data_IF_500623614039
#
_entry.id   IF_500623614039
#
_cell.length_a   1.000
_cell.length_b   1.000
_cell.length_c   1.000
_cell.angle_alpha   90.00
_cell.angle_beta   90.00
_cell.angle_gamma   90.00
#
_symmetry.space_group_name_H-M   'P 1'
#
loop_
_entity.id
_entity.type
_entity.pdbx_description
1 polymer ?
#
# COMPACT_ATOMS: atom_id res chain seq x y z
N UNK A 1 -20.53 -36.77 -34.17
CA UNK A 1 -19.61 -37.83 -33.96
C UNK A 1 -18.36 -38.15 -33.23
N UNK A 2 -18.82 -39.32 -32.12
CA UNK A 2 -17.48 -39.53 -31.45
C UNK A 2 -16.70 -39.91 -31.57
N UNK A 3 -15.29 -39.87 -31.78
CA UNK A 3 -13.88 -40.76 -32.00
C UNK A 3 -13.13 -41.04 -30.28
N UNK A 4 -13.70 -41.96 -29.69
CA UNK A 4 -12.94 -42.43 -28.26
C UNK A 4 -11.86 -43.52 -29.33
N UNK A 5 -10.46 -43.20 -28.86
CA UNK A 5 -9.73 -44.62 -28.97
C UNK A 5 -8.98 -45.04 -27.87
N UNK A 6 -9.02 -45.66 -26.91
CA UNK A 6 -8.04 -46.01 -26.18
C UNK A 6 -7.57 -46.65 -26.46
N UNK A 7 -6.39 -47.19 -25.24
CA UNK A 7 -5.33 -48.67 -25.43
C UNK A 7 -4.15 -48.15 -25.11
N UNK A 8 -2.81 -48.47 -24.49
CA UNK A 8 -3.00 -49.33 -22.98
C UNK A 8 -1.81 -49.13 -22.41
N UNK A 9 -1.86 -49.67 -21.19
CA UNK A 9 -0.57 -50.12 -19.86
C UNK A 9 0.27 -50.94 -20.53
N UNK A 10 1.65 -51.42 -20.64
CA UNK A 10 1.78 -52.42 -20.10
C UNK A 10 2.91 -51.92 -18.99
N UNK A 11 2.98 -53.06 -18.28
CA UNK A 11 4.32 -53.08 -16.53
C UNK A 11 5.39 -53.51 -17.49
N UNK A 12 6.65 -53.20 -16.58
CA UNK A 12 7.86 -53.84 -16.01
C UNK A 12 8.65 -55.17 -16.20
N UNK A 13 10.00 -55.29 -16.32
CA UNK A 13 10.56 -54.84 -15.09
C UNK A 13 12.34 -54.20 -15.19
N UNK A 14 12.65 -54.02 -14.05
CA UNK A 14 14.12 -54.41 -14.05
C UNK A 14 15.27 -54.01 -14.35
N UNK A 15 16.13 -53.26 -12.86
CA UNK A 15 18.04 -53.46 -12.72
C UNK A 15 18.93 -52.90 -13.02
N UNK A 16 19.34 -51.83 -12.30
CA UNK A 16 20.87 -51.82 -11.92
C UNK A 16 21.60 -50.62 -12.61
N UNK A 17 21.94 -49.75 -12.05
CA UNK A 17 23.57 -49.52 -11.75
C UNK A 17 23.91 -47.81 -12.06
N UNK A 18 24.81 -47.50 -11.03
CA UNK A 18 25.46 -45.60 -11.05
C UNK A 18 26.13 -45.55 -12.11
N UNK A 19 25.90 -44.23 -12.40
CA UNK A 19 27.00 -43.59 -12.28
C UNK A 19 27.19 -41.64 -12.11
N UNK A 20 27.45 -41.02 -11.50
CA UNK A 20 27.93 -40.15 -10.94
C UNK A 20 27.57 -38.82 -12.14
N UNK A 21 26.94 -37.64 -11.59
CA UNK A 21 27.18 -36.31 -12.22
C UNK A 21 26.05 -35.53 -11.66
N UNK A 22 26.80 -34.82 -10.64
CA UNK A 22 25.76 -33.76 -10.67
C UNK A 22 26.06 -32.55 -11.54
N UNK A 23 25.39 -31.48 -12.11
CA UNK A 23 25.07 -30.01 -12.32
C UNK A 23 24.27 -29.69 -11.02
N UNK A 24 25.06 -28.47 -10.52
CA UNK A 24 24.96 -27.88 -9.26
C UNK A 24 23.28 -26.99 -9.56
N UNK A 25 22.31 -27.59 -8.59
CA UNK A 25 20.99 -26.92 -8.45
C UNK A 25 21.26 -25.50 -7.59
N UNK A 26 21.49 -24.46 -8.03
CA UNK A 26 21.34 -23.24 -7.79
C UNK A 26 20.41 -22.72 -7.62
N UNK A 27 19.20 -23.69 -7.53
CA UNK A 27 18.07 -23.35 -6.52
C UNK A 27 18.43 -22.14 -5.07
N UNK A 28 18.02 -21.45 -5.97
CA UNK A 28 18.81 -20.34 -4.53
C UNK A 28 17.49 -19.58 -4.37
N UNK A 29 16.61 -20.52 -3.60
CA UNK A 29 15.25 -20.32 -2.72
C UNK A 29 15.32 -18.67 -2.28
N UNK A 30 14.47 -17.99 -3.04
CA UNK A 30 14.58 -16.62 -2.33
C UNK A 30 13.40 -16.07 -1.55
N UNK A 31 13.68 -16.57 -0.78
CA UNK A 31 12.90 -16.52 1.00
C UNK A 31 12.61 -14.96 0.45
N UNK A 32 11.57 -14.57 -0.04
CA UNK A 32 11.32 -13.45 -0.20
C UNK A 32 10.86 -12.95 1.71
N UNK A 33 11.56 -11.71 1.92
CA UNK A 33 11.38 -10.74 3.14
C UNK A 33 10.17 -10.96 4.02
N UNK A 34 10.37 -11.15 4.64
CA UNK A 34 8.82 -10.85 5.60
C UNK A 34 8.39 -9.69 5.28
N UNK A 35 6.94 -9.71 4.55
CA UNK A 35 6.34 -8.20 4.29
C UNK A 35 6.23 -7.56 6.10
N UNK A 36 6.60 -6.46 6.01
CA UNK A 36 6.62 -5.74 7.56
C UNK A 36 5.41 -4.75 7.20
N UNK A 37 4.15 -4.97 8.62
CA UNK A 37 2.86 -4.06 8.47
C UNK A 37 2.99 -3.45 9.04
N UNK A 38 3.33 -1.68 8.46
CA UNK A 38 3.19 -0.70 9.65
C UNK A 38 2.24 0.59 9.17
N UNK A 39 2.02 1.34 10.58
CA UNK A 39 0.96 2.48 10.33
C UNK A 39 1.89 3.54 9.34
N UNK A 40 0.79 4.55 8.96
CA UNK A 40 1.01 5.26 7.83
C UNK A 40 2.26 6.11 8.22
N UNK A 41 2.06 6.87 9.32
CA UNK A 41 3.22 7.92 9.29
C UNK A 41 4.69 7.14 9.73
N UNK A 42 4.56 6.01 9.86
CA UNK A 42 6.16 5.64 10.32
C UNK A 42 6.86 5.29 8.65
N UNK A 43 6.31 5.53 7.28
CA UNK A 43 7.47 5.36 6.31
C UNK A 43 7.34 6.65 5.45
N UNK A 44 7.39 8.08 6.12
CA UNK A 44 6.93 9.37 5.64
C UNK A 44 8.41 10.00 5.60
N UNK A 45 9.77 9.60 6.47
CA UNK A 45 10.55 9.91 6.47
C UNK A 45 11.19 8.93 5.31
N UNK A 46 11.35 8.39 5.13
CA UNK A 46 12.04 7.30 4.16
C UNK A 46 11.34 8.00 2.44
N UNK A 47 9.53 8.34 2.37
CA UNK A 47 9.36 8.83 1.24
C UNK A 47 9.61 10.11 1.17
N UNK A 48 10.04 10.97 2.43
CA UNK A 48 10.32 12.03 1.97
C UNK A 48 11.65 12.20 1.28
N UNK A 49 12.66 11.15 2.19
CA UNK A 49 14.14 11.22 1.43
C UNK A 49 13.73 10.96 0.00
N UNK A 50 13.11 9.89 -0.62
CA UNK A 50 12.66 9.55 -2.39
C UNK A 50 12.69 11.22 -2.67
N UNK A 51 11.37 11.25 -1.96
CA UNK A 51 10.32 12.65 -2.96
C UNK A 51 11.61 13.78 -3.10
N UNK A 52 12.21 14.47 -2.16
CA UNK A 52 13.73 15.20 -2.15
C UNK A 52 14.21 14.74 -3.12
N UNK A 53 15.25 13.52 -3.42
CA UNK A 53 15.95 13.12 -4.63
C UNK A 53 15.45 13.71 -5.75
N UNK A 54 13.79 13.39 -5.62
CA UNK A 54 12.99 13.82 -7.02
C UNK A 54 13.43 15.72 -7.09
N UNK A 55 12.43 16.37 -5.71
CA UNK A 55 12.59 17.70 -6.01
C UNK A 55 12.85 18.12 -4.43
N UNK A 56 13.41 19.28 -4.65
CA UNK A 56 13.84 19.76 -2.81
C UNK A 56 12.23 20.22 -2.49
N UNK A 57 11.51 21.39 -3.50
CA UNK A 57 10.14 21.70 -2.98
C UNK A 57 9.41 20.63 -3.06
N UNK A 58 9.45 18.84 -2.72
CA UNK A 58 8.06 18.17 -3.03
C UNK A 58 7.56 18.43 -1.57
N UNK A 59 6.38 18.67 -1.87
CA UNK A 59 5.04 18.93 -0.80
C UNK A 59 4.01 17.48 -0.31
N UNK A 60 4.18 16.94 0.47
CA UNK A 60 3.38 15.78 0.79
C UNK A 60 2.18 16.14 0.76
N UNK A 61 1.36 15.99 0.17
CA UNK A 61 -0.02 16.33 0.35
C UNK A 61 -1.45 14.77 0.45
N UNK A 62 -0.97 13.89 0.35
CA UNK A 62 -1.58 12.50 0.59
C UNK A 62 -1.16 11.48 0.90
N UNK A 63 -1.45 10.60 1.68
CA UNK A 63 -1.04 9.28 1.88
C UNK A 63 -2.29 8.12 1.69
N UNK A 64 -1.88 7.15 1.33
CA UNK A 64 -3.04 6.25 0.79
C UNK A 64 -2.48 4.23 0.98
N UNK A 65 -3.36 3.78 1.26
CA UNK A 65 -3.36 2.29 0.71
C UNK A 65 -3.17 2.45 -0.83
N UNK A 66 -2.03 1.45 -1.41
CA UNK A 66 -2.30 1.07 -3.15
C UNK A 66 -3.50 0.14 -3.22
N UNK A 67 -4.00 -0.64 -2.39
CA UNK A 67 -4.77 -1.64 -2.53
C UNK A 67 -5.51 -2.05 -1.08
N UNK A 68 -6.45 -1.98 -1.20
CA UNK A 68 -7.29 -2.74 0.34
C UNK A 68 -6.85 -3.84 1.30
N UNK A 69 -5.75 -3.31 2.38
CA UNK A 69 -5.10 -4.15 2.69
C UNK A 69 -4.54 -3.86 4.42
N UNK A 70 -5.61 -2.69 4.56
CA UNK A 70 -5.45 -2.30 6.11
C UNK A 70 -5.50 -3.24 6.76
N UNK A 71 -4.85 -3.67 8.33
CA UNK A 71 -5.58 -4.16 8.83
C UNK A 71 -6.69 -3.57 10.29
N UNK A 72 -6.69 -4.46 11.57
CA UNK A 72 -7.28 -4.47 12.50
C UNK A 72 -6.61 -3.08 13.21
N UNK A 73 -5.93 -2.96 13.27
CA UNK A 73 -4.60 -2.61 14.12
C UNK A 73 -4.05 -1.00 13.03
N UNK A 74 -4.65 -1.20 12.01
CA UNK A 74 -4.41 0.10 11.18
C UNK A 74 -3.16 0.26 10.26
N UNK A 75 -2.39 -0.93 9.97
CA UNK A 75 -1.40 -1.33 9.39
C UNK A 75 -1.61 -1.78 7.94
N UNK A 76 -0.65 -1.71 7.15
CA UNK A 76 -1.06 -1.96 6.27
C UNK A 76 0.80 -2.56 5.13
N UNK A 77 0.65 -3.57 4.98
CA UNK A 77 2.11 -4.02 3.95
C UNK A 77 2.70 -2.53 3.22
N UNK A 78 2.04 -2.02 2.46
CA UNK A 78 2.59 -0.55 2.05
C UNK A 78 1.99 0.34 2.32
N UNK A 79 2.49 1.82 1.67
CA UNK A 79 1.65 2.91 2.05
C UNK A 79 2.07 3.73 0.52
N UNK A 80 1.21 4.33 -0.16
CA UNK A 80 1.86 5.76 -1.28
C UNK A 80 1.60 7.07 -0.35
N UNK A 81 2.80 7.51 -0.54
CA UNK A 81 2.97 9.30 -0.29
C UNK A 81 3.07 9.97 -1.50
N UNK A 82 2.02 11.27 -1.60
CA UNK A 82 1.49 11.35 -2.87
C UNK A 82 2.48 13.00 -2.67
N UNK A 83 3.27 13.45 -3.38
CA UNK A 83 3.86 15.03 -3.38
C UNK A 83 3.71 15.49 -4.43
N UNK A 84 3.78 16.91 -4.32
CA UNK A 84 3.44 18.01 -5.25
C UNK A 84 4.52 18.98 -5.34
N UNK A 85 5.12 19.31 -6.48
CA UNK A 85 6.48 19.80 -7.13
C UNK A 85 5.83 20.66 -7.53
N UNK A 86 5.91 22.40 -7.10
CA UNK A 86 5.49 23.40 -8.29
C UNK A 86 6.92 23.40 -9.20
N UNK A 87 8.29 23.55 -8.78
CA UNK A 87 9.01 23.74 -10.11
C UNK A 87 9.33 22.19 -11.09
N UNK A 88 8.58 21.29 -10.54
CA UNK A 88 8.35 19.78 -11.41
C UNK A 88 6.73 20.58 -12.63
N UNK A 89 5.58 20.84 -11.95
CA UNK A 89 5.02 21.26 -12.61
C UNK A 89 4.03 19.69 -12.28
N UNK A 90 3.96 19.28 -11.58
CA UNK A 90 4.15 17.41 -11.25
C UNK A 90 4.19 17.14 -9.91
N UNK A 91 3.23 16.19 -9.63
CA UNK A 91 3.01 14.81 -8.37
C UNK A 91 4.09 14.01 -8.89
N UNK A 92 4.34 13.34 -8.07
CA UNK A 92 4.74 11.74 -7.75
C UNK A 92 4.67 11.25 -6.76
N UNK A 93 4.10 9.80 -6.48
CA UNK A 93 4.11 9.07 -5.51
C UNK A 93 4.94 7.91 -4.96
N UNK A 94 5.71 8.30 -3.95
CA UNK A 94 6.87 7.04 -3.18
C UNK A 94 5.85 5.92 -3.02
N UNK A 95 5.82 4.63 -3.43
CA UNK A 95 5.64 3.69 -2.15
C UNK A 95 6.59 3.03 -1.36
N UNK A 96 5.95 3.20 -0.39
CA UNK A 96 6.93 2.31 0.97
C UNK A 96 6.46 1.05 0.97
N UNK A 97 7.02 -0.11 0.65
CA UNK A 97 7.02 -1.08 1.60
C UNK A 97 8.17 -2.27 2.13
N UNK A 98 8.05 -2.28 2.72
CA UNK A 98 8.95 -3.27 3.96
C UNK A 98 9.96 -2.46 4.40
N UNK A 99 9.69 -0.76 4.25
CA UNK A 99 10.98 0.01 4.81
C UNK A 99 11.60 1.02 3.67
N UNK A 100 11.48 -0.07 2.20
CA UNK A 100 11.94 0.28 0.88
C UNK A 100 11.06 1.30 0.20
N UNK A 101 11.58 2.46 0.31
CA UNK A 101 10.51 4.03 -0.43
C UNK A 101 11.12 3.68 -2.34
N UNK A 102 10.20 3.45 -3.17
CA UNK A 102 10.12 3.84 -4.38
C UNK A 102 9.09 4.45 -5.18
N UNK A 103 9.75 5.26 -5.62
CA UNK A 103 9.38 6.48 -6.60
C UNK A 103 8.32 5.79 -7.69
N UNK A 104 7.55 6.08 -7.66
CA UNK A 104 6.34 5.85 -8.85
C UNK A 104 6.77 6.68 -10.06
N UNK A 105 6.58 7.01 -11.29
CA UNK A 105 6.28 7.64 -12.31
C UNK A 105 5.77 9.32 -12.17
N UNK A 106 5.85 10.56 -12.13
CA UNK A 106 5.52 11.39 -11.77
C UNK A 106 4.45 12.02 -13.09
N UNK A 107 3.38 12.44 -12.84
CA UNK A 107 2.36 12.75 -13.38
C UNK A 107 2.53 14.39 -13.54
N UNK A 108 2.33 15.28 -14.88
CA UNK A 108 2.18 16.66 -15.29
C UNK A 108 0.84 17.12 -14.78
N UNK A 109 0.72 17.66 -14.12
CA UNK A 109 -1.13 18.48 -14.32
C UNK A 109 -0.58 19.82 -14.21
N UNK A 110 -1.84 20.51 -14.61
CA UNK A 110 -2.35 21.75 -14.52
C UNK A 110 -1.98 22.86 -13.74
N UNK A 111 -1.38 23.90 -13.74
CA UNK A 111 -0.61 24.85 -12.52
C UNK A 111 -1.83 25.10 -11.88
N UNK A 112 -3.22 25.22 -12.19
CA UNK A 112 -3.96 25.06 -11.31
C UNK A 112 -4.16 24.13 -10.20
N UNK A 113 -3.81 23.45 -11.00
CA UNK A 113 -4.30 21.80 -9.81
C UNK A 113 -3.08 21.68 -9.14
N UNK A 114 -1.69 22.48 -9.34
CA UNK A 114 -0.58 22.36 -8.44
C UNK A 114 -0.37 23.48 -7.29
N UNK A 115 -0.98 24.35 -7.87
CA UNK A 115 -0.88 25.22 -6.90
C UNK A 115 -2.28 24.93 -5.73
N UNK A 116 -3.56 24.08 -6.11
CA UNK A 116 -4.27 23.84 -5.36
C UNK A 116 -3.82 22.51 -4.65
N UNK A 117 -3.03 21.65 -4.88
CA UNK A 117 -2.24 20.95 -4.16
C UNK A 117 -1.09 21.34 -3.03
N UNK A 118 -0.37 22.05 -3.46
CA UNK A 118 0.13 22.68 -2.48
C UNK A 118 -0.15 23.37 -1.32
N UNK A 119 -1.46 24.17 -1.69
CA UNK A 119 -2.46 24.71 -0.60
C UNK A 119 -2.87 24.11 0.38
N UNK A 120 -2.87 22.76 0.01
CA UNK A 120 -3.76 21.75 0.50
C UNK A 120 -2.84 20.58 1.24
N UNK A 121 -1.22 20.93 1.05
CA UNK A 121 -0.02 20.06 1.48
C UNK A 121 -0.65 19.78 2.92
N UNK A 122 -0.07 18.44 3.40
CA UNK A 122 -0.44 17.87 4.77
C UNK A 122 0.23 18.77 5.75
N UNK A 123 0.09 18.95 7.11
CA UNK A 123 0.61 19.67 7.93
C UNK A 123 1.66 18.83 8.46
N UNK A 124 2.71 18.69 9.12
CA UNK A 124 3.96 18.32 9.60
C UNK A 124 3.32 16.66 10.28
N UNK A 125 4.09 15.55 10.18
CA UNK A 125 3.96 14.40 10.71
C UNK A 125 3.67 14.54 11.77
N UNK A 126 4.18 15.12 12.99
CA UNK A 126 4.19 15.23 14.16
C UNK A 126 2.76 16.10 14.79
N UNK A 127 1.96 16.85 13.73
CA UNK A 127 0.86 17.48 14.05
C UNK A 127 -0.58 16.64 13.29
N UNK A 128 -0.29 15.22 12.99
CA UNK A 128 -1.10 14.48 12.32
C UNK A 128 -1.40 12.77 13.46
N UNK A 129 -2.70 12.98 13.40
CA UNK A 129 -2.93 11.16 13.47
C UNK A 129 -3.11 10.46 12.94
N UNK A 130 -2.08 9.10 13.36
CA UNK A 130 -1.33 8.11 12.66
C UNK A 130 -2.24 7.20 12.13
N UNK A 131 -2.34 5.89 11.31
CA UNK A 131 -3.48 5.52 10.75
C UNK A 131 -3.65 4.21 12.10
N UNK A 132 -3.16 4.19 12.87
CA UNK A 132 -3.52 3.11 14.11
C UNK A 132 -4.40 3.97 14.72
N UNK A 133 -4.58 5.17 15.38
CA UNK A 133 -5.17 5.92 16.31
C UNK A 133 -6.68 6.53 15.70
N UNK A 134 -6.34 6.83 14.27
CA UNK A 134 -7.54 6.87 13.55
C UNK A 134 -8.38 6.18 13.17
N UNK A 135 -7.81 5.32 12.77
CA UNK A 135 -8.82 3.56 12.90
C UNK A 135 -9.63 3.51 14.05
N UNK A 136 -8.97 3.56 15.36
CA UNK A 136 -9.37 3.08 16.82
C UNK A 136 -10.83 4.27 16.93
N UNK A 137 -10.92 5.81 16.10
CA UNK A 137 -12.08 6.36 15.78
C UNK A 137 -12.81 5.96 15.14
N UNK A 138 -12.56 5.43 13.47
CA UNK A 138 -13.20 5.09 12.71
C UNK A 138 -14.03 3.27 13.19
N UNK A 139 -15.34 3.63 13.91
CA UNK A 139 -15.33 2.39 15.28
C UNK A 139 -16.12 1.29 14.06
N UNK A 140 -16.96 1.73 13.06
CA UNK A 140 -17.84 0.74 12.57
C UNK A 140 -16.52 -0.30 11.94
N UNK A 141 -16.07 0.83 10.83
CA UNK A 141 -14.52 0.03 9.56
C UNK A 141 -13.91 -0.95 10.64
N UNK A 142 -13.60 -0.44 12.48
CA UNK A 142 -13.03 -1.26 12.74
C UNK A 142 -13.20 -2.57 13.29
N UNK A 143 -14.52 -2.44 13.47
CA UNK A 143 -15.70 -3.14 14.02
C UNK A 143 -15.64 -4.59 13.29
N UNK A 144 -15.64 -3.96 11.89
CA UNK A 144 -15.98 -5.18 10.59
C UNK A 144 -14.25 -5.75 10.42
N UNK A 145 -13.46 -5.39 10.60
CA UNK A 145 -12.25 -5.49 10.31
C UNK A 145 -11.35 -6.52 11.87
N UNK A 146 -12.08 -5.93 12.58
CA UNK A 146 -12.00 -7.00 13.65
C UNK A 146 -13.17 -8.54 14.19
N UNK A 147 -13.42 -8.56 12.78
CA UNK A 147 -14.49 -9.23 12.75
C UNK A 147 -13.68 -10.88 12.64
N UNK A 148 -14.62 -11.79 12.27
CA UNK A 148 -13.81 -13.06 11.93
C UNK A 148 -14.27 -12.81 10.17
N UNK A 149 -13.19 -13.63 9.41
CA UNK A 149 -13.03 -13.57 7.90
C UNK A 149 -11.95 -12.75 7.57
N UNK A 150 -10.87 -12.00 8.11
CA UNK A 150 -10.01 -10.89 7.77
C UNK A 150 -10.30 -10.79 6.89
N UNK A 151 -11.09 -9.55 7.00
CA UNK A 151 -11.41 -8.32 6.07
C UNK A 151 -10.11 -7.27 6.21
N UNK A 152 -10.40 -6.66 4.80
CA UNK A 152 -9.34 -5.50 4.75
C UNK A 152 -10.36 -4.06 4.67
N UNK A 153 -9.98 -3.19 4.82
CA UNK A 153 -10.08 -2.03 4.14
C UNK A 153 -8.83 -1.55 3.42
N UNK A 154 -9.58 -0.12 2.40
CA UNK A 154 -8.99 1.47 2.39
C UNK A 154 -8.35 2.27 3.23
N UNK A 155 -7.40 2.98 3.36
CA UNK A 155 -7.07 3.86 3.69
C UNK A 155 -6.58 5.42 2.83
N UNK A 156 -7.00 6.64 3.02
CA UNK A 156 -6.41 7.31 2.60
C UNK A 156 -6.52 8.79 3.63
N UNK A 157 -5.70 9.51 3.52
CA UNK A 157 -5.63 10.82 4.12
C UNK A 157 -4.84 11.99 3.31
N UNK A 158 -5.74 13.23 3.51
CA UNK A 158 -5.98 14.34 2.46
C UNK A 158 -6.53 15.42 3.05
N UNK A 159 -5.98 16.62 2.78
CA UNK A 159 -6.72 17.68 3.19
C UNK A 159 -7.72 18.71 2.16
N UNK A 160 -8.05 17.50 0.99
CA UNK A 160 -8.91 18.56 0.28
C UNK A 160 -10.32 17.34 0.17
N UNK A 161 -10.57 16.22 1.04
CA UNK A 161 -11.84 15.52 1.57
C UNK A 161 -12.53 16.22 2.80
N UNK A 162 -12.21 17.50 3.38
CA UNK A 162 -12.66 17.67 4.48
C UNK A 162 -12.12 19.43 4.61
N UNK A 163 -12.97 19.89 5.62
CA UNK A 163 -12.58 21.47 5.76
C UNK A 163 -11.19 21.55 6.33
N UNK A 164 -10.06 20.78 6.61
CA UNK A 164 -8.73 20.34 6.81
C UNK A 164 -8.50 19.01 6.92
N UNK A 165 -7.44 18.49 7.17
CA UNK A 165 -6.48 16.74 6.71
C UNK A 165 -7.69 15.86 7.42
N UNK A 166 -8.53 14.93 6.82
CA UNK A 166 -9.23 13.88 6.80
C UNK A 166 -8.70 12.72 6.40
N UNK A 167 -8.47 11.60 7.35
CA UNK A 167 -8.68 10.10 7.26
C UNK A 167 -9.95 9.34 7.04
N UNK A 168 -9.44 9.02 5.66
CA UNK A 168 -10.75 8.23 5.01
C UNK A 168 -10.92 6.62 5.12
N UNK A 169 -11.70 5.76 5.77
CA UNK A 169 -11.51 4.44 5.97
C UNK A 169 -12.27 4.05 5.10
N UNK A 170 -12.10 2.88 4.01
CA UNK A 170 -13.24 2.40 3.22
C UNK A 170 -13.33 0.63 3.51
N UNK A 171 -14.72 0.16 3.04
CA UNK A 171 -14.31 -1.14 3.58
C UNK A 171 -15.78 -2.05 2.27
N UNK A 172 -15.94 -3.10 1.90
CA UNK A 172 -17.12 -3.76 1.65
C UNK A 172 -17.52 -4.70 2.41
N UNK A 173 -18.60 -4.50 3.14
CA UNK A 173 -19.35 -5.63 3.67
C UNK A 173 -20.96 -5.82 3.22
N UNK A 174 -21.34 -6.66 3.04
CA UNK A 174 -22.64 -7.53 2.71
C UNK A 174 -23.08 -6.81 1.63
N UNK A 175 -21.60 -6.57 0.36
CA UNK A 175 -22.33 -6.03 -0.81
C UNK A 175 -22.62 -4.67 -0.98
N UNK A 176 -22.28 -3.88 0.24
CA UNK A 176 -22.24 -2.77 0.68
C UNK A 176 -21.29 -1.89 0.79
N UNK A 177 -20.87 -0.98 0.49
CA UNK A 177 -19.71 0.02 0.52
C UNK A 177 -19.95 1.28 2.27
N UNK A 178 -18.93 0.59 3.45
CA UNK A 178 -18.96 1.51 4.38
C UNK A 178 -17.77 2.65 4.04
N UNK A 179 -18.08 3.37 5.07
CA UNK A 179 -16.90 4.86 4.37
C UNK A 179 -17.22 5.50 5.94
N UNK A 180 -15.88 5.99 6.77
CA UNK A 180 -15.93 6.53 8.05
C UNK A 180 -15.07 7.41 7.68
N UNK A 181 -14.81 8.74 8.16
CA UNK A 181 -14.20 9.73 7.90
C UNK A 181 -14.09 10.91 9.43
N UNK A 182 -12.47 10.68 9.61
CA UNK A 182 -11.79 10.80 11.02
C UNK A 182 -11.00 12.41 10.57
N UNK A 183 -11.19 13.76 11.73
CA UNK A 183 -10.57 14.50 11.02
C UNK A 183 -9.20 14.43 11.73
N UNK A 184 -7.95 14.48 11.11
CA UNK A 184 -6.30 13.73 11.28
C UNK A 184 -5.32 15.16 11.99
N UNK A 185 -6.34 15.75 12.38
CA UNK A 185 -5.11 16.64 13.82
C UNK A 185 -5.33 16.33 15.02
N UNK A 186 -3.75 16.13 15.51
CA UNK A 186 -3.78 15.78 16.37
C UNK A 186 -3.84 16.88 17.99
N UNK A 187 -4.53 16.93 18.87
CA UNK A 187 -5.20 18.12 19.87
C UNK A 187 -6.36 18.83 19.10
N UNK A 188 -7.02 17.84 19.24
CA UNK A 188 -8.70 19.02 19.67
C UNK A 188 -9.07 19.55 20.91
#
# INVERSE_FOLDING_TARGET
>A
MLLVCALGLALLPGCSREEGGAPGSFAGETTAAPVRWTTALAGVEEAAGEARRWREDAELYAIATPEPALDARGRAPAWLYTFVSPSAGAVASVEVRGGEARRLPEQPLPEADIRNLRRNALPPPERLLDSDEALRRAREVRGLLSGRGGRTASAGLDSLSGGGPVWIFATVSEGRRLEERVPALSGG
#
